data_IF_264706139904
#
_entry.id   IF_264706139904
#
_cell.length_a   1.000
_cell.length_b   1.000
_cell.length_c   1.000
_cell.angle_alpha   90.00
_cell.angle_beta   90.00
_cell.angle_gamma   90.00
#
_symmetry.space_group_name_H-M   'P 1'
#
loop_
_entity.id
_entity.type
_entity.pdbx_description
1 polymer ?
#
# COMPACT_ATOMS: atom_id res chain seq x y z
N UNK A 1 -25.75 -32.03 0.44
CA UNK A 1 -25.53 -31.81 -1.38
C UNK A 1 -26.25 -31.65 -1.95
N UNK A 2 -26.51 -29.81 -1.91
CA UNK A 2 -27.64 -29.33 -2.93
C UNK A 2 -27.09 -29.48 -4.57
N UNK A 3 -28.01 -30.22 -4.90
CA UNK A 3 -27.92 -31.08 -6.52
C UNK A 3 -28.94 -30.22 -6.85
N UNK A 4 -28.78 -29.19 -7.66
CA UNK A 4 -29.47 -28.40 -8.35
C UNK A 4 -28.68 -28.86 -9.89
N UNK A 5 -30.29 -29.25 -10.45
CA UNK A 5 -30.02 -29.66 -11.78
C UNK A 5 -30.66 -29.27 -13.03
N UNK A 6 -31.70 -28.31 -12.52
CA UNK A 6 -32.39 -27.54 -13.56
C UNK A 6 -32.74 -26.13 -13.21
N UNK A 7 -31.46 -25.87 -12.92
CA UNK A 7 -31.05 -24.43 -13.14
C UNK A 7 -30.92 -23.11 -14.19
N UNK A 8 -31.61 -22.46 -14.81
CA UNK A 8 -31.29 -22.16 -16.44
C UNK A 8 -30.52 -20.47 -16.07
N UNK A 9 -30.87 -19.89 -15.21
CA UNK A 9 -30.15 -18.80 -14.52
C UNK A 9 -29.95 -18.24 -13.34
N UNK A 10 -29.08 -17.83 -13.14
CA UNK A 10 -28.22 -17.76 -11.71
C UNK A 10 -27.31 -16.57 -11.47
N UNK A 11 -27.80 -14.97 -10.84
CA UNK A 11 -27.24 -14.10 -10.66
C UNK A 11 -27.04 -13.70 -9.05
N UNK A 12 -25.46 -14.00 -8.56
CA UNK A 12 -24.85 -13.89 -7.50
C UNK A 12 -24.24 -12.90 -7.10
N UNK A 13 -23.85 -11.77 -8.41
CA UNK A 13 -22.79 -10.93 -8.00
C UNK A 13 -23.95 -9.66 -7.34
N UNK A 14 -22.38 -8.52 -6.85
CA UNK A 14 -22.27 -7.76 -6.14
C UNK A 14 -23.17 -8.47 -4.14
N UNK A 15 -22.80 -9.68 -4.04
CA UNK A 15 -22.95 -10.11 -2.69
C UNK A 15 -21.57 -10.56 -1.48
N UNK A 16 -21.85 -10.49 -0.98
CA UNK A 16 -20.98 -11.15 0.85
C UNK A 16 -20.67 -12.40 0.66
N UNK A 17 -21.24 -13.06 -0.24
CA UNK A 17 -20.83 -14.46 -0.12
C UNK A 17 -18.97 -14.83 -0.52
N UNK A 18 -19.17 -15.87 0.25
CA UNK A 18 -17.29 -16.59 0.69
C UNK A 18 -17.18 -18.33 0.32
N UNK A 19 -16.37 -18.31 0.65
CA UNK A 19 -15.99 -19.67 0.30
C UNK A 19 -15.73 -20.23 -1.56
N UNK A 20 -15.39 -21.39 -1.47
CA UNK A 20 -15.37 -22.23 -2.98
C UNK A 20 -16.39 -22.43 -3.81
N UNK A 21 -16.27 -22.48 -4.95
CA UNK A 21 -17.81 -22.65 -5.83
C UNK A 21 -17.79 -23.90 -5.68
N UNK A 22 -18.90 -24.65 -5.92
CA UNK A 22 -19.06 -26.16 -5.69
C UNK A 22 -18.62 -26.58 -7.01
N UNK A 23 -17.46 -27.79 -7.25
CA UNK A 23 -17.18 -28.27 -8.19
C UNK A 23 -18.09 -29.60 -8.87
N UNK A 24 -18.03 -29.71 -9.90
CA UNK A 24 -19.15 -30.45 -10.81
C UNK A 24 -20.47 -30.55 -10.65
N UNK A 25 -21.11 -29.01 -10.51
CA UNK A 25 -22.49 -28.61 -10.53
C UNK A 25 -22.91 -27.26 -11.62
N UNK A 26 -23.94 -27.64 -11.91
CA UNK A 26 -24.30 -26.08 -13.08
C UNK A 26 -23.71 -24.68 -12.76
N UNK A 27 -23.43 -24.93 -11.47
CA UNK A 27 -23.17 -23.44 -10.96
C UNK A 27 -21.52 -22.94 -11.65
N UNK A 28 -21.06 -23.75 -12.25
CA UNK A 28 -19.82 -23.85 -13.26
C UNK A 28 -20.04 -23.57 -14.39
N UNK A 29 -20.90 -23.78 -14.93
CA UNK A 29 -21.34 -23.10 -16.18
C UNK A 29 -21.76 -22.26 -16.24
N UNK A 30 -22.44 -21.17 -15.35
CA UNK A 30 -22.53 -19.59 -15.43
C UNK A 30 -21.31 -19.20 -15.85
N UNK A 31 -21.70 -17.77 -16.71
CA UNK A 31 -20.63 -16.42 -16.65
C UNK A 31 -19.86 -16.45 -15.41
N UNK A 32 -18.43 -16.04 -15.11
CA UNK A 32 -18.06 -15.52 -14.33
C UNK A 32 -18.40 -14.18 -13.91
N UNK A 33 -18.77 -13.81 -14.84
CA UNK A 33 -20.11 -12.24 -14.48
C UNK A 33 -21.11 -12.45 -13.29
N UNK A 34 -21.37 -13.28 -13.55
CA UNK A 34 -22.81 -13.66 -11.78
C UNK A 34 -22.26 -13.79 -11.00
N UNK A 35 -20.66 -13.89 -11.08
CA UNK A 35 -20.20 -13.89 -9.19
C UNK A 35 -19.50 -12.64 -8.95
N UNK A 36 -19.26 -11.72 -9.69
CA UNK A 36 -18.78 -10.55 -9.79
C UNK A 36 -18.54 -9.84 -8.29
N UNK A 37 -17.85 -9.39 -7.75
CA UNK A 37 -18.34 -8.32 -6.31
C UNK A 37 -18.58 -8.96 -4.92
N UNK A 38 -17.91 -10.55 -5.29
CA UNK A 38 -18.14 -10.95 -3.83
C UNK A 38 -16.64 -11.42 -3.34
N UNK A 39 -16.16 -10.60 -2.51
CA UNK A 39 -14.60 -10.78 -2.70
C UNK A 39 -14.19 -12.48 -1.83
N UNK A 40 -14.93 -12.63 -1.21
CA UNK A 40 -14.61 -14.32 -0.22
C UNK A 40 -14.67 -15.43 -1.35
N UNK A 41 -15.60 -15.13 -2.55
CA UNK A 41 -15.80 -16.62 -3.22
C UNK A 41 -13.99 -16.29 -3.99
N UNK A 42 -13.59 -17.94 -4.33
CA UNK A 42 -12.83 -18.62 -4.99
C UNK A 42 -12.98 -20.00 -5.78
N UNK A 43 -12.68 -20.19 -6.69
CA UNK A 43 -12.71 -21.37 -7.65
C UNK A 43 -13.40 -21.16 -9.16
N UNK A 44 -13.17 -21.97 -9.88
CA UNK A 44 -13.57 -21.78 -11.21
C UNK A 44 -15.64 -21.86 -11.19
N UNK A 45 -16.02 -20.98 -11.92
CA UNK A 45 -15.21 -20.43 -13.47
C UNK A 45 -14.93 -19.23 -12.88
N UNK A 46 -14.32 -18.36 -11.77
CA UNK A 46 -13.94 -17.28 -11.46
C UNK A 46 -11.74 -17.45 -11.94
N UNK A 47 -11.55 -16.04 -12.22
CA UNK A 47 -9.86 -16.17 -12.31
C UNK A 47 -8.91 -16.80 -11.24
N UNK A 48 -9.87 -16.20 -9.19
CA UNK A 48 -9.48 -16.30 -8.33
C UNK A 48 -9.42 -17.99 -7.59
N UNK A 49 -8.26 -18.32 -8.01
CA UNK A 49 -7.90 -19.84 -7.39
C UNK A 49 -8.11 -20.19 -5.60
N UNK A 50 -8.63 -20.89 -5.00
CA UNK A 50 -9.16 -21.31 -3.76
C UNK A 50 -7.30 -21.39 -3.17
N UNK A 51 -6.97 -21.31 -1.90
CA UNK A 51 -6.20 -21.82 -1.38
C UNK A 51 -5.95 -23.64 -1.36
N UNK A 52 -5.03 -24.04 -1.73
CA UNK A 52 -5.36 -25.63 -2.09
C UNK A 52 -5.21 -26.10 -3.26
N UNK A 53 -5.21 -24.94 -3.87
CA UNK A 53 -5.37 -25.36 -5.94
C UNK A 53 -4.43 -25.49 -6.87
N UNK A 54 -2.99 -25.20 -6.03
CA UNK A 54 -1.97 -25.25 -5.76
C UNK A 54 -0.77 -26.76 -6.08
N UNK A 55 -1.02 -27.45 -7.12
CA UNK A 55 -0.35 -28.01 -7.47
C UNK A 55 0.16 -28.00 -8.99
N UNK A 56 1.11 -28.35 -9.45
CA UNK A 56 1.97 -27.48 -10.45
C UNK A 56 1.91 -26.13 -11.11
N UNK A 57 3.03 -25.05 -11.09
CA UNK A 57 3.97 -25.06 -11.78
C UNK A 57 4.93 -23.89 -10.66
N UNK A 58 6.28 -23.73 -11.20
CA UNK A 58 7.55 -23.12 -10.54
C UNK A 58 7.22 -21.47 -10.09
N UNK A 59 7.89 -21.33 -9.13
CA UNK A 59 7.98 -19.41 -8.93
C UNK A 59 8.38 -18.74 -9.76
N UNK A 60 7.29 -17.95 -10.47
CA UNK A 60 7.54 -16.38 -10.82
C UNK A 60 7.09 -15.75 -10.39
N UNK A 61 7.75 -14.82 -9.46
CA UNK A 61 7.45 -13.31 -8.17
C UNK A 61 6.32 -12.61 -9.30
N UNK A 62 5.58 -11.69 -8.84
CA UNK A 62 4.66 -10.82 -9.54
C UNK A 62 3.19 -11.10 -9.66
N UNK A 63 2.19 -10.89 -8.20
CA UNK A 63 0.87 -10.68 -8.39
C UNK A 63 0.11 -10.60 -7.28
N UNK A 64 0.49 -9.21 -6.30
CA UNK A 64 0.17 -8.72 -5.41
C UNK A 64 -1.49 -8.04 -5.66
N UNK A 65 -2.64 -9.04 -5.37
CA UNK A 65 -3.67 -8.68 -5.70
C UNK A 65 -4.43 -9.07 -3.97
N UNK A 66 -4.33 -8.29 -3.22
CA UNK A 66 -5.16 -7.66 -2.21
C UNK A 66 -5.94 -6.25 -2.30
N UNK A 67 -7.24 -7.18 -2.21
CA UNK A 67 -8.06 -5.97 -3.11
C UNK A 67 -8.83 -5.01 -2.10
N UNK A 68 -9.12 -3.93 -2.26
CA UNK A 68 -10.01 -2.78 -1.81
C UNK A 68 -9.89 -2.32 -0.39
N UNK A 69 -9.25 -3.06 0.55
CA UNK A 69 -8.72 -1.97 2.21
C UNK A 69 -7.34 -1.42 2.11
N UNK A 70 -6.30 -1.93 1.75
CA UNK A 70 -5.34 -1.76 1.64
C UNK A 70 -4.56 -0.59 0.47
N UNK A 71 -5.51 -0.22 -0.40
CA UNK A 71 -5.96 0.26 -1.90
C UNK A 71 -5.86 2.01 -1.06
N UNK A 72 -6.99 2.07 -0.12
CA UNK A 72 -7.24 3.55 0.24
C UNK A 72 -6.03 3.69 1.07
N UNK A 73 -5.92 3.25 2.22
CA UNK A 73 -4.84 3.34 3.32
C UNK A 73 -3.39 3.79 2.39
N UNK A 74 -2.61 2.93 1.27
CA UNK A 74 -1.83 3.32 0.78
C UNK A 74 -2.03 4.61 -0.65
N UNK A 75 -3.29 4.69 -0.67
CA UNK A 75 -3.50 6.04 -1.43
C UNK A 75 -3.59 7.01 -0.86
N UNK A 76 -3.43 7.24 0.56
CA UNK A 76 -3.85 8.13 1.87
C UNK A 76 -2.13 8.47 2.14
N UNK A 77 -1.61 7.57 2.20
CA UNK A 77 -0.15 7.47 2.91
C UNK A 77 0.73 8.02 1.78
N UNK A 78 0.44 7.97 0.29
CA UNK A 78 0.97 8.24 -1.13
C UNK A 78 0.40 9.68 -0.86
N UNK A 79 -0.57 10.11 -0.89
CA UNK A 79 -1.03 11.12 -1.07
C UNK A 79 -0.73 12.21 0.28
N UNK A 80 -0.52 11.61 1.61
CA UNK A 80 0.47 12.37 2.53
C UNK A 80 1.42 13.16 2.41
N UNK A 81 2.78 12.09 2.43
CA UNK A 81 3.86 12.00 2.08
C UNK A 81 4.18 13.12 0.76
N UNK A 82 3.52 12.83 -0.39
CA UNK A 82 3.03 13.95 -1.54
C UNK A 82 3.02 15.17 -1.11
N UNK A 83 1.76 15.26 -0.57
CA UNK A 83 1.17 16.76 -0.42
C UNK A 83 2.27 17.20 0.65
N UNK A 84 2.65 16.25 1.76
CA UNK A 84 3.05 17.16 2.49
C UNK A 84 4.56 17.85 1.70
N UNK A 85 4.88 17.09 0.76
CA UNK A 85 6.36 17.35 0.48
C UNK A 85 6.48 18.53 -0.15
N UNK A 86 5.03 18.75 -1.13
CA UNK A 86 4.74 19.63 -2.36
C UNK A 86 4.33 20.62 -1.63
N UNK A 87 3.54 20.81 -0.55
CA UNK A 87 3.24 22.30 0.26
C UNK A 87 4.70 22.71 0.86
N UNK A 88 5.95 21.80 1.16
CA UNK A 88 7.45 22.32 2.04
C UNK A 88 7.53 22.88 0.83
N UNK A 89 7.79 22.12 -0.06
CA UNK A 89 8.81 23.36 -1.36
C UNK A 89 8.19 23.77 -1.71
N UNK A 90 6.53 24.17 -1.69
CA UNK A 90 5.98 25.46 -2.31
C UNK A 90 6.84 26.91 -0.86
N UNK A 91 6.11 26.42 0.54
CA UNK A 91 6.64 27.56 1.51
C UNK A 91 7.85 27.84 1.23
N UNK A 92 9.08 26.91 1.18
CA UNK A 92 10.29 26.93 1.35
C UNK A 92 10.78 28.02 -0.13
N UNK A 93 10.49 27.65 -1.23
CA UNK A 93 10.23 28.63 -2.54
C UNK A 93 9.85 30.03 -2.29
N UNK A 94 8.84 29.76 -1.87
CA UNK A 94 7.99 31.47 -1.43
C UNK A 94 8.85 32.03 -0.80
N UNK A 95 9.60 31.85 0.68
CA UNK A 95 10.66 32.10 1.40
C UNK A 95 11.79 32.55 0.75
N UNK A 96 12.63 31.57 -0.08
CA UNK A 96 13.65 31.89 -0.92
C UNK A 96 13.23 33.48 -2.21
N UNK A 97 12.47 33.42 -2.52
CA UNK A 97 11.99 34.38 -3.21
C UNK A 97 11.47 36.07 -2.75
N UNK A 98 11.42 35.59 -1.20
CA UNK A 98 11.22 36.67 -0.75
C UNK A 98 12.59 37.76 -0.25
N UNK A 99 12.84 38.74 -0.76
CA UNK A 99 14.14 39.11 -0.08
C UNK A 99 14.69 39.29 1.02
N UNK A 100 13.25 39.75 1.82
CA UNK A 100 13.70 40.15 3.30
C UNK A 100 13.17 38.96 4.24
N UNK A 101 12.75 37.51 3.51
CA UNK A 101 12.65 36.23 3.93
C UNK A 101 14.02 35.44 4.05
N UNK A 102 14.18 35.26 2.65
CA UNK A 102 15.73 34.19 2.32
C UNK A 102 16.92 35.24 3.48
N UNK A 103 17.17 35.91 3.60
CA UNK A 103 18.53 36.50 4.67
C UNK A 103 18.21 35.58 5.82
N UNK A 104 16.77 35.69 7.00
CA UNK A 104 16.53 35.22 8.37
C UNK A 104 16.65 33.61 8.07
N UNK A 105 16.10 32.88 6.85
CA UNK A 105 16.11 31.50 6.35
C UNK A 105 17.26 31.24 6.78
N UNK A 106 18.17 31.80 6.10
CA UNK A 106 20.28 31.81 5.54
C UNK A 106 20.48 31.40 7.07
N UNK A 107 20.43 32.91 8.08
CA UNK A 107 20.86 33.08 9.31
C UNK A 107 20.26 31.80 10.25
N UNK A 108 19.20 31.59 10.43
CA UNK A 108 18.71 30.33 10.98
C UNK A 108 19.48 29.31 10.65
N UNK A 109 19.33 28.73 9.76
CA UNK A 109 20.23 27.38 8.84
C UNK A 109 21.55 27.45 9.19
N UNK A 110 22.68 28.57 9.15
CA UNK A 110 24.12 28.38 9.69
C UNK A 110 23.43 28.74 10.92
N UNK A 111 23.54 29.18 11.97
CA UNK A 111 23.10 28.53 13.23
C UNK A 111 22.58 27.37 13.67
N UNK A 112 21.80 26.84 13.48
CA UNK A 112 21.61 25.66 13.50
C UNK A 112 22.56 24.22 12.92
N UNK A 113 23.51 24.90 12.05
CA UNK A 113 24.49 24.23 11.37
C UNK A 113 25.49 23.94 12.82
N UNK A 114 26.01 25.75 13.06
CA UNK A 114 26.80 25.72 14.20
C UNK A 114 26.60 24.73 15.61
N UNK A 115 25.42 25.30 15.54
CA UNK A 115 24.95 24.58 17.12
C UNK A 115 25.00 22.82 16.80
N UNK A 116 24.42 22.15 15.68
CA UNK A 116 24.71 21.09 16.17
C UNK A 116 25.82 20.15 15.51
N UNK A 117 26.92 20.58 14.99
CA UNK A 117 28.39 20.88 14.53
C UNK A 117 29.17 20.94 15.74
N UNK A 118 28.67 21.82 16.62
CA UNK A 118 29.32 22.20 18.29
C UNK A 118 29.20 20.58 19.21
N UNK A 119 27.70 20.51 19.00
CA UNK A 119 27.38 19.06 19.47
C UNK A 119 28.00 17.95 19.33
N UNK A 120 27.60 18.01 18.11
CA UNK A 120 29.01 16.13 17.18
C UNK A 120 30.14 16.73 17.64
N UNK A 121 30.81 17.79 17.40
CA UNK A 121 32.26 17.49 18.21
C UNK A 121 32.25 17.56 19.32
N UNK A 122 31.78 18.13 20.31
CA UNK A 122 31.55 18.04 21.43
C UNK A 122 31.57 16.53 22.43
N UNK A 123 30.67 15.77 21.81
CA UNK A 123 30.10 14.53 21.33
C UNK A 123 31.11 13.75 21.15
N UNK A 124 31.68 13.86 20.01
CA UNK A 124 32.73 13.10 19.57
C UNK A 124 34.11 13.11 20.19
N UNK A 125 34.55 14.38 21.02
CA UNK A 125 35.68 14.22 21.95
C UNK A 125 35.66 13.56 22.80
N UNK A 126 33.99 13.62 23.75
CA UNK A 126 33.81 13.12 25.00
C UNK A 126 33.60 11.70 24.92
N UNK A 127 33.32 10.80 23.72
CA UNK A 127 33.39 9.98 23.55
C UNK A 127 35.14 9.12 22.71
N UNK A 128 36.33 9.94 22.22
CA UNK A 128 37.44 9.83 22.02
C UNK A 128 38.27 9.70 23.41
N UNK A 129 37.76 10.86 24.20
CA UNK A 129 37.96 10.86 25.91
C UNK A 129 38.04 9.72 26.87
N UNK A 130 36.65 8.91 26.58
CA UNK A 130 36.37 7.71 27.60
C UNK A 130 37.20 6.84 26.69
N UNK A 131 37.48 6.54 25.38
CA UNK A 131 37.95 5.46 24.18
C UNK A 131 39.07 4.96 24.63
N UNK A 132 40.15 6.33 25.51
CA UNK A 132 41.16 6.24 25.61
C UNK A 132 41.61 6.05 26.85
N UNK A 133 40.80 6.07 28.12
CA UNK A 133 40.70 5.92 29.39
C UNK A 133 40.52 3.82 29.35
#
# INVERSE_FOLDING_TARGET
MSQLNFLNFLDVSHNNLSGRIPSGTQLQTFEPVRYIGNEGLCGSPMLKKCPGDEELEEPHSIGKSEGEEEGIDKWFYIGGVSGFATGFWIVFSAILLNRHGRHAFFRFHDSLKDWAYVKVVVFITKWQRVART
#
